data_IF_258434770297
#
_entry.id   IF_258434770297
#
_cell.length_a   1.000
_cell.length_b   1.000
_cell.length_c   1.000
_cell.angle_alpha   90.00
_cell.angle_beta   90.00
_cell.angle_gamma   90.00
#
_symmetry.space_group_name_H-M   'P 1'
#
loop_
_entity.id
_entity.type
_entity.pdbx_description
1 polymer ?
#
# COMPACT_ATOMS: atom_id res chain seq x y z
N UNK A 1 5.55 38.58 -29.11
CA UNK A 1 6.33 38.53 -28.97
C UNK A 1 6.33 36.65 -28.45
N UNK A 2 6.88 35.89 -28.48
CA UNK A 2 6.44 34.31 -28.41
C UNK A 2 6.94 34.29 -27.18
N UNK A 3 6.22 33.55 -26.33
CA UNK A 3 6.20 33.29 -25.27
C UNK A 3 7.72 32.09 -24.82
N UNK A 4 7.42 31.64 -26.13
CA UNK A 4 8.83 30.25 -26.09
C UNK A 4 9.98 30.18 -27.16
N UNK A 5 11.17 29.50 -26.35
CA UNK A 5 12.49 29.89 -27.21
C UNK A 5 12.35 28.78 -28.35
N UNK A 6 12.84 29.26 -29.61
CA UNK A 6 12.69 28.29 -30.81
C UNK A 6 13.20 27.23 -30.29
N UNK A 7 12.69 26.01 -30.98
CA UNK A 7 13.34 24.35 -31.16
C UNK A 7 14.42 24.52 -30.91
N UNK A 8 15.33 23.38 -29.93
CA UNK A 8 16.70 23.31 -29.95
C UNK A 8 17.42 23.75 -28.52
N UNK A 9 16.98 25.27 -28.42
CA UNK A 9 17.21 26.04 -27.34
C UNK A 9 16.19 25.94 -26.09
N UNK A 10 16.77 26.26 -24.87
CA UNK A 10 16.26 26.82 -23.34
C UNK A 10 16.27 27.95 -23.01
N UNK A 11 14.96 28.56 -22.52
CA UNK A 11 15.39 29.74 -21.55
C UNK A 11 16.07 29.36 -20.30
N UNK A 12 17.36 30.38 -19.92
CA UNK A 12 17.84 30.23 -18.96
C UNK A 12 17.27 31.39 -18.18
N UNK A 13 17.16 30.87 -16.43
CA UNK A 13 16.13 31.59 -15.75
C UNK A 13 16.78 32.50 -15.45
N UNK A 14 18.34 32.67 -15.14
CA UNK A 14 19.14 33.50 -14.97
C UNK A 14 19.30 34.71 -15.47
N UNK A 15 19.60 34.93 -16.73
CA UNK A 15 19.95 35.88 -18.11
C UNK A 15 18.60 36.08 -18.68
N UNK A 16 17.74 35.15 -18.70
CA UNK A 16 16.42 35.30 -19.73
C UNK A 16 16.65 35.24 -21.06
N UNK A 17 17.44 34.74 -21.44
CA UNK A 17 17.86 34.65 -22.70
C UNK A 17 17.84 33.01 -23.40
N UNK A 18 17.55 32.58 -24.63
CA UNK A 18 17.45 31.13 -24.81
C UNK A 18 18.85 30.97 -24.82
N UNK A 19 19.20 29.84 -24.64
CA UNK A 19 20.44 28.80 -24.42
C UNK A 19 20.41 27.98 -25.44
N UNK A 20 21.28 27.54 -26.26
CA UNK A 20 21.80 26.34 -26.67
C UNK A 20 21.31 24.41 -25.60
N UNK A 21 20.14 24.04 -25.83
CA UNK A 21 20.53 22.52 -25.12
C UNK A 21 21.68 22.15 -24.95
N UNK A 22 22.72 22.05 -23.95
CA UNK A 22 23.70 21.31 -23.87
C UNK A 22 23.32 19.33 -24.14
N UNK A 23 23.70 18.85 -25.25
CA UNK A 23 22.98 17.63 -25.41
C UNK A 23 24.69 17.53 -24.92
N UNK A 24 25.45 17.39 -23.70
CA UNK A 24 26.45 17.14 -23.20
C UNK A 24 26.48 15.80 -22.66
N UNK A 25 26.46 14.27 -23.23
CA UNK A 25 26.89 13.31 -22.33
C UNK A 25 26.09 13.29 -21.43
N UNK A 26 25.52 12.12 -21.55
CA UNK A 26 25.17 11.18 -20.77
C UNK A 26 25.47 9.75 -20.78
N UNK A 27 26.50 9.60 -20.38
CA UNK A 27 27.31 8.24 -20.51
C UNK A 27 26.33 8.11 -18.89
N UNK A 28 25.10 8.05 -18.80
CA UNK A 28 24.43 6.49 -17.47
C UNK A 28 24.68 5.61 -17.98
N UNK A 29 25.30 4.84 -17.54
CA UNK A 29 25.10 3.49 -17.62
C UNK A 29 23.57 2.71 -16.79
N UNK A 30 23.26 1.64 -17.71
CA UNK A 30 21.73 1.97 -16.83
C UNK A 30 22.15 1.59 -15.51
N UNK A 31 21.48 2.34 -14.30
CA UNK A 31 21.50 1.66 -13.21
C UNK A 31 20.40 0.35 -13.46
N UNK A 32 20.79 -0.71 -12.28
CA UNK A 32 19.71 -1.61 -12.45
C UNK A 32 18.60 -0.99 -12.18
N UNK A 33 17.18 -0.83 -12.67
CA UNK A 33 15.71 -0.79 -12.14
C UNK A 33 15.58 -1.86 -10.83
N UNK A 34 15.58 -0.87 -9.82
CA UNK A 34 14.88 -2.39 -8.77
C UNK A 34 13.78 -2.97 -8.97
N UNK A 35 14.26 -4.56 -9.59
CA UNK A 35 13.15 -5.00 -9.24
C UNK A 35 12.28 -5.69 -8.10
N UNK A 36 11.79 -4.76 -7.78
CA UNK A 36 10.76 -4.87 -6.75
C UNK A 36 9.27 -3.87 -5.88
N UNK A 37 8.11 -4.78 -7.26
CA UNK A 37 7.01 -4.76 -6.63
C UNK A 37 6.30 -5.98 -7.21
N UNK A 38 6.86 -7.36 -6.49
CA UNK A 38 5.78 -8.20 -7.12
C UNK A 38 4.66 -7.77 -7.69
N UNK A 39 3.50 -8.26 -8.58
CA UNK A 39 2.22 -8.63 -8.64
C UNK A 39 1.67 -8.99 -7.59
N UNK A 40 0.87 -8.71 -6.97
CA UNK A 40 -0.55 -8.98 -6.33
C UNK A 40 -1.51 -8.28 -6.38
N UNK A 41 -2.27 -8.17 -7.48
CA UNK A 41 -3.05 -7.46 -7.11
C UNK A 41 -4.42 -8.53 -6.72
N UNK A 42 -4.65 -8.12 -5.13
CA UNK A 42 -5.79 -8.76 -4.31
C UNK A 42 -6.30 -7.58 -3.99
N UNK A 43 -7.67 -7.43 -3.99
CA UNK A 43 -8.92 -6.76 -3.74
C UNK A 43 -8.53 -5.45 -2.85
N UNK A 44 -8.01 -4.61 -3.13
CA UNK A 44 -6.98 -3.49 -2.04
C UNK A 44 -8.86 -3.16 -1.24
N UNK A 45 -8.47 -3.72 0.14
CA UNK A 45 -9.62 -2.93 0.89
C UNK A 45 -10.10 -1.31 0.72
N UNK A 46 -11.36 -1.47 -0.26
CA UNK A 46 -11.39 0.22 -0.63
C UNK A 46 -11.53 1.41 0.05
N UNK A 47 -12.43 0.71 1.28
CA UNK A 47 -12.82 1.86 2.24
C UNK A 47 -12.19 2.27 3.35
N UNK A 48 -10.52 1.18 3.80
CA UNK A 48 -10.52 0.72 4.64
C UNK A 48 -8.75 -0.03 4.51
N UNK A 49 -8.12 -0.48 5.44
CA UNK A 49 -6.91 -1.27 5.69
C UNK A 49 -6.97 -2.75 6.38
N UNK A 50 -6.60 -3.37 5.94
CA UNK A 50 -6.30 -4.59 6.54
C UNK A 50 -5.79 -4.68 7.82
N UNK A 51 -6.68 -6.12 8.52
CA UNK A 51 -5.84 -6.11 9.73
C UNK A 51 -4.34 -7.11 9.46
N UNK A 52 -3.33 -6.44 10.21
CA UNK A 52 -1.92 -6.86 10.24
C UNK A 52 -2.14 -8.55 10.91
N UNK A 53 -1.13 -9.45 10.05
CA UNK A 53 -1.29 -10.70 10.89
C UNK A 53 -0.95 -11.18 11.95
N UNK A 54 -0.15 -10.42 12.48
CA UNK A 54 0.08 -11.15 13.83
C UNK A 54 -0.84 -10.47 14.36
N UNK A 55 -2.17 -9.84 14.46
CA UNK A 55 -3.02 -9.12 14.91
C UNK A 55 -4.02 -10.63 14.65
N UNK A 56 -4.26 -10.81 13.94
CA UNK A 56 -5.05 -12.29 13.36
C UNK A 56 -4.66 -13.03 14.17
N UNK A 57 -3.21 -13.55 14.22
CA UNK A 57 -2.91 -14.68 14.59
C UNK A 57 -2.69 -14.48 16.31
N UNK A 58 -2.94 -13.33 16.69
CA UNK A 58 -2.96 -12.98 18.38
C UNK A 58 -4.82 -13.75 18.92
N UNK A 59 -6.04 -13.01 18.01
CA UNK A 59 -7.27 -13.29 18.07
C UNK A 59 -7.31 -14.68 18.02
N UNK A 60 -6.72 -15.15 16.83
CA UNK A 60 -6.68 -16.70 16.60
C UNK A 60 -6.56 -17.58 17.75
N UNK A 61 -5.30 -16.96 18.31
CA UNK A 61 -4.43 -18.05 19.69
C UNK A 61 -5.53 -17.64 20.64
N UNK A 62 -6.19 -16.46 20.91
CA UNK A 62 -7.05 -16.09 22.07
C UNK A 62 -8.46 -16.96 22.05
N UNK A 63 -9.17 -17.00 20.71
CA UNK A 63 -10.20 -17.67 20.99
C UNK A 63 -9.91 -19.23 20.46
N UNK A 64 -8.81 -19.78 20.64
CA UNK A 64 -8.26 -21.68 20.66
C UNK A 64 -8.78 -21.84 21.61
N UNK A 65 -10.02 -23.25 21.59
CA UNK A 65 -10.44 -23.71 23.09
C UNK A 65 -9.83 -25.30 22.79
N UNK A 66 -9.60 -25.92 23.52
CA UNK A 66 -9.06 -27.50 23.40
C UNK A 66 -9.70 -28.31 22.72
N UNK A 67 -10.99 -27.87 22.31
CA UNK A 67 -12.25 -28.96 22.38
C UNK A 67 -12.66 -28.51 20.50
N UNK A 68 -12.22 -27.50 20.13
CA UNK A 68 -13.18 -26.88 18.72
C UNK A 68 -12.42 -27.31 17.43
N UNK A 69 -12.79 -27.60 17.06
CA UNK A 69 -12.16 -28.13 15.12
C UNK A 69 -11.74 -26.82 14.77
N UNK A 70 -10.38 -27.37 14.06
CA UNK A 70 -9.23 -26.55 13.32
C UNK A 70 -10.20 -26.12 11.94
N UNK A 71 -11.28 -26.48 11.15
CA UNK A 71 -11.76 -25.44 10.30
C UNK A 71 -12.64 -24.39 10.92
N UNK A 72 -12.85 -24.40 11.97
CA UNK A 72 -13.49 -23.12 12.83
C UNK A 72 -12.55 -22.13 12.62
N UNK A 73 -11.34 -22.15 13.36
CA UNK A 73 -10.16 -21.12 13.26
C UNK A 73 -9.54 -20.84 11.72
N UNK A 74 -9.77 -21.94 10.71
CA UNK A 74 -9.32 -21.71 9.46
C UNK A 74 -10.81 -20.35 8.92
N UNK A 75 -11.86 -21.07 8.87
CA UNK A 75 -12.65 -20.01 8.88
C UNK A 75 -12.41 -18.45 9.59
N UNK A 76 -12.44 -18.24 10.56
CA UNK A 76 -12.05 -17.01 11.33
C UNK A 76 -11.12 -16.22 10.76
N UNK A 77 -9.86 -16.77 10.36
CA UNK A 77 -8.37 -16.17 9.84
C UNK A 77 -8.83 -15.80 8.66
N UNK A 78 -9.56 -16.85 7.94
CA UNK A 78 -10.23 -16.26 6.54
C UNK A 78 -11.14 -14.87 6.43
N UNK A 79 -11.91 -14.85 7.22
CA UNK A 79 -12.95 -13.73 7.07
C UNK A 79 -12.19 -12.70 8.06
N UNK A 80 -11.00 -12.75 9.15
CA UNK A 80 -10.46 -11.64 9.52
C UNK A 80 -9.33 -11.04 8.32
N UNK A 81 -8.90 -11.41 7.15
CA UNK A 81 -7.92 -11.35 6.29
C UNK A 81 -9.01 -10.76 4.79
N UNK A 82 -9.88 -10.93 4.97
CA UNK A 82 -10.82 -10.19 3.87
C UNK A 82 -11.63 -9.13 4.43
N UNK A 83 -11.85 -8.88 5.90
CA UNK A 83 -11.95 -8.16 6.62
C UNK A 83 -11.53 -6.71 6.14
N UNK A 84 -12.48 -5.45 5.87
CA UNK A 84 -11.66 -3.80 5.46
C UNK A 84 -12.12 -3.69 7.37
N UNK A 85 -11.13 -2.85 7.12
CA UNK A 85 -11.30 -1.85 8.61
C UNK A 85 -11.40 -0.22 8.73
N UNK A 86 -11.51 0.60 9.45
CA UNK A 86 -11.54 1.78 9.42
C UNK A 86 -10.04 2.25 9.42
N UNK A 87 -9.39 3.34 8.70
CA UNK A 87 -7.83 3.67 8.82
C UNK A 87 -7.34 3.87 10.02
N UNK A 88 -8.07 4.65 10.79
CA UNK A 88 -7.69 4.91 12.36
C UNK A 88 -7.81 3.76 13.24
N UNK A 89 -7.96 2.54 13.15
CA UNK A 89 -8.43 1.57 13.52
C UNK A 89 -7.74 1.06 15.02
N UNK A 90 -7.83 0.78 16.35
CA UNK A 90 -6.99 1.05 17.49
C UNK A 90 -6.84 -0.55 17.74
N UNK A 91 -6.08 -0.98 16.58
CA UNK A 91 -5.62 -2.77 17.10
C UNK A 91 -5.37 -3.27 18.67
N UNK A 92 -5.13 -2.37 19.40
CA UNK A 92 -4.81 -3.09 21.02
C UNK A 92 -6.45 -3.11 21.49
N UNK A 93 -7.55 -2.47 20.77
CA UNK A 93 -8.65 -2.26 21.63
C UNK A 93 -9.69 -3.86 20.77
N UNK A 94 -9.08 -4.45 19.65
CA UNK A 94 -9.64 -5.53 18.98
C UNK A 94 -8.91 -6.56 19.70
N UNK A 95 -9.23 -7.35 20.78
CA UNK A 95 -8.69 -8.50 20.75
C UNK A 95 -9.15 -9.96 21.03
N UNK A 96 -10.56 -9.67 20.23
CA UNK A 96 -11.41 -10.94 20.12
C UNK A 96 -12.11 -11.23 18.49
N UNK A 97 -12.56 -12.00 18.30
CA UNK A 97 -12.91 -12.52 16.53
C UNK A 97 -13.96 -11.49 17.30
N UNK A 98 -15.02 -11.57 17.97
CA UNK A 98 -16.22 -10.99 17.92
C UNK A 98 -16.24 -9.09 17.83
N UNK A 99 -15.21 -8.88 18.26
CA UNK A 99 -14.69 -7.35 18.59
C UNK A 99 -14.53 -6.40 16.79
N UNK A 100 -13.57 -7.82 16.67
CA UNK A 100 -12.98 -7.62 14.88
C UNK A 100 -14.26 -7.58 14.22
N UNK A 101 -15.20 -8.38 14.22
CA UNK A 101 -16.25 -8.68 13.23
C UNK A 101 -17.08 -7.44 13.47
N UNK A 102 -17.20 -7.18 14.43
CA UNK A 102 -18.51 -5.19 14.63
C UNK A 102 -17.40 -4.46 14.15
N UNK A 103 -16.12 -4.43 14.06
CA UNK A 103 -14.99 -3.52 13.85
C UNK A 103 -15.18 -2.75 12.55
N UNK A 104 -15.03 -4.23 11.55
CA UNK A 104 -15.08 -4.17 10.56
C UNK A 104 -16.24 -3.03 9.68
N UNK A 105 -15.97 -2.30 8.54
CA UNK A 105 -16.71 -1.82 7.51
C UNK A 105 -17.54 -3.22 6.92
N UNK A 106 -19.07 -3.04 6.78
CA UNK A 106 -19.48 -3.82 6.02
C UNK A 106 -20.36 -3.16 5.26
N UNK A 107 -19.59 -4.02 3.83
CA UNK A 107 -19.65 -3.26 2.47
C UNK A 107 -20.95 -3.00 1.86
#
# INVERSE_FOLDING_TARGET
MPKRCPNGTRRNKTTRKCEPKNKSMSNKSPSPKPKNKTSKAKNPCVKGIKMPQHRIDDIIKHERKKNESEERYAKMENDLNNSCFPKKTDWNKIRTYTLASYAAIKE
#
